data_IF_951451536537
#
_entry.id   IF_951451536537
#
_cell.length_a   1.000
_cell.length_b   1.000
_cell.length_c   1.000
_cell.angle_alpha   90.00
_cell.angle_beta   90.00
_cell.angle_gamma   90.00
#
_symmetry.space_group_name_H-M   'P 1'
#
loop_
_entity.id
_entity.type
_entity.pdbx_description
1 polymer ?
#
# COMPACT_ATOMS: atom_id res chain seq x y z
N UNK A 1 9.07 -19.44 -17.85
CA UNK A 1 8.72 -18.50 -18.82
C UNK A 1 8.32 -17.05 -17.89
N UNK A 2 9.50 -16.34 -18.77
CA UNK A 2 8.78 -14.87 -18.40
C UNK A 2 8.49 -14.90 -19.29
N UNK A 3 7.01 -13.89 -19.08
CA UNK A 3 6.35 -12.82 -20.11
C UNK A 3 6.85 -12.08 -20.59
N UNK A 4 6.68 -12.04 -22.15
CA UNK A 4 7.79 -11.38 -22.61
C UNK A 4 6.68 -9.50 -23.41
N UNK A 5 5.71 -9.65 -22.66
CA UNK A 5 4.92 -8.36 -22.47
C UNK A 5 5.88 -7.25 -22.26
N UNK A 6 5.81 -6.60 -23.00
CA UNK A 6 6.37 -5.10 -22.64
C UNK A 6 5.82 -4.55 -21.26
N UNK A 7 6.69 -3.64 -20.76
CA UNK A 7 6.19 -2.64 -19.82
C UNK A 7 4.92 -1.51 -20.13
N UNK A 8 3.77 -1.14 -19.72
CA UNK A 8 3.24 -0.54 -20.65
C UNK A 8 4.03 1.20 -20.55
N UNK A 9 3.71 1.78 -21.36
CA UNK A 9 4.53 3.01 -21.91
C UNK A 9 4.59 4.00 -21.18
N UNK A 10 5.53 4.76 -20.71
CA UNK A 10 5.57 5.67 -19.44
C UNK A 10 6.39 7.16 -19.84
N UNK A 11 6.28 8.26 -19.34
CA UNK A 11 6.78 9.07 -19.55
C UNK A 11 8.10 9.17 -18.57
N UNK A 12 9.07 9.60 -18.74
CA UNK A 12 10.28 10.04 -17.39
C UNK A 12 9.69 11.40 -16.42
N UNK A 13 9.67 10.96 -15.37
CA UNK A 13 9.64 12.31 -14.15
C UNK A 13 8.39 11.83 -13.65
N UNK A 14 7.40 11.11 -14.15
CA UNK A 14 6.04 10.37 -13.44
C UNK A 14 5.99 9.10 -12.53
N UNK A 15 5.75 9.39 -11.07
CA UNK A 15 6.15 8.37 -10.66
C UNK A 15 4.58 7.35 -10.66
N UNK A 16 3.96 5.92 -11.09
CA UNK A 16 3.33 4.72 -11.05
C UNK A 16 3.36 4.53 -9.47
N UNK A 17 1.93 4.55 -9.22
CA UNK A 17 1.59 4.30 -8.11
C UNK A 17 0.17 3.53 -8.64
N UNK A 18 0.08 2.13 -8.10
CA UNK A 18 -0.64 1.05 -8.14
C UNK A 18 -1.80 1.12 -7.14
N UNK A 19 -2.73 0.75 -6.55
CA UNK A 19 -3.51 -0.16 -5.42
C UNK A 19 -4.39 -0.96 -6.23
N UNK A 20 -4.27 -2.13 -4.96
CA UNK A 20 -5.35 -3.27 -5.38
C UNK A 20 -5.55 -3.86 -4.22
N UNK A 21 -6.74 -4.52 -3.91
CA UNK A 21 -7.64 -5.30 -3.24
C UNK A 21 -7.40 -6.59 -3.62
N UNK A 22 -6.63 -7.21 -3.23
CA UNK A 22 -5.96 -8.66 -3.70
C UNK A 22 -6.62 -9.60 -3.04
N UNK A 23 -7.27 -9.79 -2.25
CA UNK A 23 -8.55 -10.85 -1.76
C UNK A 23 -7.56 -11.68 -1.33
N UNK A 24 -6.66 -11.53 -0.48
CA UNK A 24 -5.35 -12.67 -0.25
C UNK A 24 -4.24 -12.65 -1.74
N UNK A 25 -2.97 -12.21 -0.86
CA UNK A 25 -2.15 -12.12 -1.45
C UNK A 25 -1.54 -13.54 -2.22
N UNK A 26 -1.65 -15.07 -1.76
CA UNK A 26 -1.12 -16.07 -2.43
C UNK A 26 -1.93 -16.22 -3.24
N UNK A 27 -3.59 -16.25 -3.84
CA UNK A 27 -3.98 -16.46 -4.44
C UNK A 27 -4.22 -15.39 -5.34
N UNK A 28 -3.89 -14.18 -5.19
CA UNK A 28 -3.11 -12.97 -6.21
C UNK A 28 -2.17 -13.81 -6.97
N UNK A 29 -1.39 -14.33 -6.34
CA UNK A 29 0.19 -14.31 -6.97
C UNK A 29 -0.47 -16.12 -8.52
N UNK A 30 -0.87 -17.11 -7.68
CA UNK A 30 -1.41 -17.68 -8.45
C UNK A 30 -2.25 -17.61 -9.68
N UNK A 31 -3.06 -16.07 -9.99
CA UNK A 31 -2.98 -15.64 -10.71
C UNK A 31 -2.43 -14.66 -11.83
N UNK A 32 -1.14 -14.84 -11.91
CA UNK A 32 -0.24 -14.32 -12.66
C UNK A 32 -0.03 -12.26 -12.23
N UNK A 33 0.10 -12.49 -10.85
CA UNK A 33 0.25 -11.08 -10.37
C UNK A 33 1.69 -10.72 -10.60
N UNK A 34 2.62 -11.07 -10.29
CA UNK A 34 3.98 -11.54 -10.65
C UNK A 34 3.89 -10.22 -12.44
N UNK A 35 3.49 -11.42 -13.20
CA UNK A 35 3.42 -10.51 -14.44
C UNK A 35 2.72 -9.07 -15.04
N UNK A 36 1.40 -9.12 -14.14
CA UNK A 36 0.84 -8.12 -14.01
C UNK A 36 1.45 -6.46 -13.36
N UNK A 37 2.45 -6.84 -12.42
CA UNK A 37 3.53 -6.01 -11.83
C UNK A 37 4.43 -5.62 -12.94
N UNK A 38 5.43 -6.76 -13.41
CA UNK A 38 6.20 -6.49 -14.28
C UNK A 38 5.15 -5.18 -15.62
N UNK A 39 4.21 -5.66 -15.92
CA UNK A 39 3.66 -5.37 -17.15
C UNK A 39 3.30 -3.92 -16.93
N UNK A 40 3.07 -3.61 -15.73
CA UNK A 40 2.12 -2.24 -14.93
C UNK A 40 3.81 -0.94 -15.06
N UNK A 41 4.69 -1.80 -14.44
CA UNK A 41 5.81 -1.11 -14.19
C UNK A 41 6.26 -0.16 -13.53
N UNK A 42 5.39 -0.98 -12.07
CA UNK A 42 5.41 0.20 -10.49
C UNK A 42 6.01 0.48 -9.90
N UNK A 43 5.67 2.12 -9.68
CA UNK A 43 7.18 2.21 -8.90
C UNK A 43 6.26 2.13 -7.42
N UNK A 44 5.59 2.13 -6.81
CA UNK A 44 5.26 2.30 -5.48
C UNK A 44 3.60 1.55 -5.60
N UNK A 45 3.91 0.11 -4.91
CA UNK A 45 2.60 -0.91 -4.87
C UNK A 45 2.02 -0.63 -3.40
N UNK A 46 0.64 -0.22 -3.63
CA UNK A 46 -0.39 -0.26 -1.80
C UNK A 46 -1.53 -1.75 -2.25
N UNK A 47 -1.31 -2.36 -1.13
CA UNK A 47 -2.21 -3.63 -1.08
C UNK A 47 -2.64 -3.61 -0.51
N UNK A 48 -4.02 -4.22 -0.49
CA UNK A 48 -5.57 -4.58 1.13
C UNK A 48 -5.68 -5.74 0.91
N UNK A 49 -6.06 -6.26 2.00
CA UNK A 49 -6.43 -7.45 2.15
C UNK A 49 -4.95 -8.66 1.65
N UNK A 50 -4.22 -8.13 2.59
CA UNK A 50 -3.07 -9.39 1.95
C UNK A 50 -3.38 -10.75 2.53
N UNK A 51 -3.97 -10.93 3.96
CA UNK A 51 -4.77 -11.89 4.60
C UNK A 51 -3.48 -13.23 4.52
N UNK A 52 -2.14 -12.81 4.43
CA UNK A 52 -0.58 -13.58 4.84
C UNK A 52 0.28 -13.25 5.89
N UNK A 53 0.93 -14.12 6.18
CA UNK A 53 1.92 -13.89 7.20
C UNK A 53 3.25 -12.92 6.08
N UNK A 54 3.85 -12.02 6.94
CA UNK A 54 4.79 -11.18 6.76
C UNK A 54 6.01 -11.96 6.07
N UNK A 55 6.31 -13.06 6.14
CA UNK A 55 7.11 -13.72 5.86
C UNK A 55 6.97 -14.30 4.38
N UNK A 56 5.92 -14.85 4.45
CA UNK A 56 5.41 -15.27 2.99
C UNK A 56 5.11 -13.58 1.86
N UNK A 57 4.80 -12.74 2.63
CA UNK A 57 4.49 -11.37 1.41
C UNK A 57 5.81 -11.45 1.26
N UNK A 58 6.71 -11.46 1.76
CA UNK A 58 8.11 -10.84 1.70
C UNK A 58 8.88 -11.93 0.52
N UNK A 59 8.82 -13.02 0.79
CA UNK A 59 8.99 -13.90 -0.09
C UNK A 59 8.19 -14.17 -2.16
N UNK A 60 6.96 -13.78 -1.94
CA UNK A 60 6.01 -13.46 -2.98
C UNK A 60 6.45 -12.23 -3.49
N UNK A 61 6.35 -11.53 -3.26
CA UNK A 61 7.11 -9.92 -3.55
C UNK A 61 8.37 -9.73 -4.28
N UNK A 62 8.96 -10.85 -3.26
CA UNK A 62 10.73 -10.64 -3.03
C UNK A 62 11.09 -9.23 -2.80
N UNK A 63 12.37 -9.50 -1.66
CA UNK A 63 12.53 -8.64 -1.08
C UNK A 63 13.68 -7.50 -1.63
N UNK A 64 14.65 -8.29 -2.38
CA UNK A 64 15.44 -8.01 -3.24
C UNK A 64 15.05 -6.43 -4.19
N UNK A 65 13.75 -7.01 -4.52
CA UNK A 65 12.73 -6.12 -5.72
C UNK A 65 12.42 -4.86 -5.05
N UNK A 66 11.77 -5.29 -3.92
CA UNK A 66 11.19 -3.87 -3.50
C UNK A 66 10.87 -4.04 -1.99
N UNK A 67 11.40 -2.66 -1.62
CA UNK A 67 11.37 -2.11 0.33
C UNK A 67 9.74 -2.32 0.48
N UNK A 68 9.60 -3.45 1.00
CA UNK A 68 8.26 -3.84 2.05
C UNK A 68 7.68 -3.24 2.95
N UNK A 69 6.54 -2.09 3.41
CA UNK A 69 5.81 -2.04 4.32
C UNK A 69 4.74 -2.91 5.01
N UNK A 70 4.27 -3.67 5.64
CA UNK A 70 3.66 -4.32 5.44
C UNK A 70 2.98 -4.48 7.27
N UNK A 71 1.98 -4.19 7.56
CA UNK A 71 0.72 -4.43 8.20
C UNK A 71 0.19 -5.35 8.55
N UNK A 72 0.90 -6.36 9.09
CA UNK A 72 -0.16 -7.83 9.23
C UNK A 72 -1.58 -7.44 10.53
N UNK A 73 -2.46 -7.94 10.19
CA UNK A 73 -3.81 -8.09 11.25
C UNK A 73 -3.28 -9.08 12.17
N UNK A 74 -3.46 -8.40 13.52
CA UNK A 74 -3.51 -9.69 14.83
C UNK A 74 -3.96 -11.20 14.50
N UNK A 75 -5.38 -10.58 13.73
CA UNK A 75 -6.27 -12.01 13.60
C UNK A 75 -5.85 -12.40 12.28
N UNK A 76 -5.54 -13.54 12.43
CA UNK A 76 -4.89 -14.26 11.17
C UNK A 76 -5.06 -14.27 9.91
N UNK A 77 -5.39 -14.11 8.71
CA UNK A 77 -5.78 -14.50 7.52
C UNK A 77 -6.81 -13.00 7.08
N UNK A 78 -7.03 -12.33 7.75
CA UNK A 78 -7.84 -11.48 7.89
C UNK A 78 -6.93 -10.28 7.91
N UNK A 79 -7.73 -8.82 6.56
CA UNK A 79 -7.05 -7.46 6.13
C UNK A 79 -5.64 -7.71 5.59
N UNK A 80 -4.99 -6.74 6.54
CA UNK A 80 -3.40 -6.84 6.07
C UNK A 80 -3.13 -5.89 5.13
N UNK A 81 -2.68 -4.50 5.34
CA UNK A 81 -2.56 -3.57 4.06
C UNK A 81 -0.91 -3.83 4.23
N UNK A 82 -0.68 -3.09 2.65
CA UNK A 82 0.94 -2.71 2.65
C UNK A 82 1.42 -1.64 1.87
N UNK A 83 2.47 -0.99 1.76
CA UNK A 83 3.55 0.01 0.85
C UNK A 83 4.50 -0.59 0.42
N UNK A 84 4.77 -1.04 -0.69
CA UNK A 84 6.20 -1.54 -1.43
C UNK A 84 6.77 -0.71 -2.42
N UNK A 85 7.83 -0.38 -2.57
CA UNK A 85 8.46 0.78 -2.96
C UNK A 85 9.27 -0.26 -3.92
N UNK A 86 9.37 0.31 -5.25
CA UNK A 86 10.20 -0.87 -6.21
C UNK A 86 11.87 -0.53 -5.95
N UNK A 87 12.92 -1.28 -5.81
CA UNK A 87 14.24 -1.33 -5.84
C UNK A 87 15.07 -0.99 -6.98
N UNK A 88 14.72 -1.63 -7.90
CA UNK A 88 15.23 -1.55 -9.59
C UNK A 88 14.67 -0.29 -9.91
N UNK A 89 15.36 -0.18 -11.18
CA UNK A 89 14.80 0.93 -12.17
C UNK A 89 13.76 0.40 -13.07
N UNK A 90 12.48 1.72 -12.89
CA UNK A 90 11.87 1.08 -14.34
C UNK A 90 11.76 1.31 -15.24
N UNK A 91 11.33 1.33 -16.35
CA UNK A 91 11.38 0.98 -17.84
C UNK A 91 11.82 2.74 -18.23
N UNK A 92 12.03 3.90 -17.61
CA UNK A 92 12.48 4.57 -17.61
C UNK A 92 13.87 5.20 -17.46
N UNK A 93 14.50 4.16 -16.46
CA UNK A 93 15.72 4.30 -15.81
C UNK A 93 15.47 4.69 -14.42
N UNK A 94 14.40 5.29 -14.38
CA UNK A 94 14.22 5.83 -12.84
C UNK A 94 14.41 4.93 -11.88
N UNK A 95 14.28 5.29 -10.30
CA UNK A 95 14.45 4.67 -9.03
C UNK A 95 14.37 5.43 -8.21
N UNK A 96 12.92 5.21 -6.80
CA UNK A 96 13.28 5.84 -5.72
C UNK A 96 14.27 5.16 -4.74
N UNK A 97 15.72 5.37 -5.02
CA UNK A 97 16.96 5.07 -4.00
C UNK A 97 16.78 5.33 -2.87
N UNK A 98 16.87 4.41 -2.04
CA UNK A 98 17.09 4.42 -0.07
C UNK A 98 15.30 4.99 0.16
N UNK A 99 14.61 4.92 -0.67
CA UNK A 99 13.21 5.21 0.09
C UNK A 99 12.01 4.13 0.23
N UNK A 100 10.76 4.20 0.88
CA UNK A 100 10.74 5.55 1.85
C UNK A 100 11.41 5.77 2.79
N UNK A 101 11.72 7.89 3.28
CA UNK A 101 12.54 7.72 4.04
C UNK A 101 11.78 7.63 5.49
N UNK A 102 10.54 7.03 6.04
CA UNK A 102 10.18 7.11 7.46
C UNK A 102 9.15 6.49 6.66
N UNK A 103 8.20 5.62 7.83
CA UNK A 103 7.62 4.82 7.90
C UNK A 103 6.42 4.92 9.18
N UNK A 104 5.04 4.54 8.59
CA UNK A 104 4.41 4.33 10.28
C UNK A 104 3.27 3.52 9.69
N UNK A 105 2.81 2.67 11.06
CA UNK A 105 1.69 1.53 10.63
C UNK A 105 0.64 2.07 11.47
N UNK A 106 0.30 3.26 12.13
CA UNK A 106 -1.11 4.10 12.71
C UNK A 106 -1.59 4.99 12.27
N UNK A 107 -2.92 4.80 12.53
CA UNK A 107 -3.83 5.89 12.09
C UNK A 107 -3.71 7.10 13.44
N UNK A 108 -3.43 7.01 14.42
CA UNK A 108 -3.41 7.24 15.22
C UNK A 108 -4.08 7.37 16.48
N UNK A 109 -4.03 6.17 16.11
CA UNK A 109 -5.60 5.74 17.24
C UNK A 109 -5.06 3.93 17.61
N UNK A 110 -4.78 4.03 19.20
CA UNK A 110 -4.34 2.88 19.52
C UNK A 110 -5.21 1.27 19.21
N UNK A 111 -6.24 1.30 19.31
CA UNK A 111 -7.24 0.91 19.07
C UNK A 111 -7.28 -0.10 17.47
N UNK A 112 -6.80 0.81 16.44
CA UNK A 112 -6.70 0.32 15.29
C UNK A 112 -4.94 -0.53 14.86
N UNK A 113 -4.42 -0.20 15.79
CA UNK A 113 -2.81 -0.27 15.28
C UNK A 113 -2.45 -1.96 15.21
N UNK A 114 -3.00 -2.65 15.44
CA UNK A 114 -3.08 -4.14 15.04
C UNK A 114 -4.58 -4.80 14.23
N UNK A 115 -4.66 -3.99 13.79
CA UNK A 115 -5.94 -4.01 12.97
C UNK A 115 -5.47 -4.59 11.06
N UNK A 116 -4.41 -3.94 11.02
CA UNK A 116 -3.65 -4.34 9.61
C UNK A 116 -4.60 -3.26 8.10
N UNK A 117 -4.98 -2.03 8.85
CA UNK A 117 -5.94 -1.23 7.92
C UNK A 117 -4.94 -0.12 7.71
N UNK A 118 -3.95 0.38 7.81
CA UNK A 118 -3.57 1.35 7.64
C UNK A 118 -1.80 2.07 7.68
N UNK A 119 -1.34 2.39 6.93
CA UNK A 119 0.27 2.05 6.37
C UNK A 119 0.22 3.59 5.60
N UNK A 120 1.63 3.81 6.36
CA UNK A 120 2.02 5.18 5.81
C UNK A 120 3.53 5.27 5.40
N UNK A 121 3.90 5.82 4.03
CA UNK A 121 5.27 5.96 3.70
C UNK A 121 5.82 7.15 2.97
N UNK A 122 6.59 7.99 3.56
CA UNK A 122 7.07 9.25 3.32
C UNK A 122 8.35 9.24 2.08
N UNK A 123 7.93 10.03 1.21
CA UNK A 123 8.64 10.25 0.01
C UNK A 123 9.71 11.49 -0.17
N UNK A 124 10.97 11.29 -0.70
CA UNK A 124 11.33 12.70 -1.22
C UNK A 124 11.45 12.27 -2.48
N UNK A 125 10.83 13.37 -3.39
CA UNK A 125 10.78 13.61 -4.63
C UNK A 125 12.49 14.26 -5.25
N UNK A 126 12.38 13.74 -6.35
CA UNK A 126 13.74 14.20 -7.33
C UNK A 126 13.60 15.72 -7.48
N UNK A 127 12.03 16.21 -7.19
CA UNK A 127 12.68 18.10 -6.97
C UNK A 127 12.78 18.45 -5.61
N UNK A 128 12.53 17.75 -4.83
CA UNK A 128 12.90 18.00 -3.45
C UNK A 128 11.71 18.51 -2.73
N UNK A 129 10.75 17.80 -3.08
CA UNK A 129 9.64 18.28 -2.40
C UNK A 129 9.16 16.73 -1.73
N UNK A 130 8.20 16.58 -0.87
CA UNK A 130 7.61 15.11 -0.36
C UNK A 130 6.56 14.66 -0.44
N UNK A 131 5.99 13.84 -0.30
CA UNK A 131 5.05 12.79 -0.86
C UNK A 131 4.49 11.90 0.61
N UNK A 132 3.63 11.66 1.04
CA UNK A 132 3.15 10.76 2.25
C UNK A 132 2.17 9.76 1.37
N UNK A 133 2.74 8.49 0.88
CA UNK A 133 1.52 7.65 0.57
C UNK A 133 0.96 6.59 1.51
N UNK A 134 -0.50 6.73 1.69
CA UNK A 134 -0.98 5.86 2.42
C UNK A 134 -1.76 5.05 2.10
N UNK A 135 -2.31 3.45 2.49
CA UNK A 135 -2.24 2.33 1.93
C UNK A 135 -3.56 1.79 3.16
N UNK A 136 -4.63 1.83 2.62
CA UNK A 136 -6.17 1.93 3.69
C UNK A 136 -6.80 1.04 3.37
N UNK A 137 -7.37 0.29 4.54
CA UNK A 137 -8.35 -0.40 4.28
C UNK A 137 -9.46 -0.56 5.50
N UNK A 138 -10.81 0.24 5.09
CA UNK A 138 -11.65 0.96 5.45
C UNK A 138 -12.36 -1.04 5.94
N UNK A 139 -13.01 -0.76 7.39
CA UNK A 139 -14.17 -1.91 7.55
C UNK A 139 -15.20 -1.72 6.26
N UNK A 140 -15.40 -3.54 6.16
CA UNK A 140 -16.81 -3.31 5.55
C UNK A 140 -18.15 -3.00 6.25
N UNK A 141 -18.35 -3.13 7.15
CA UNK A 141 -19.18 -2.54 8.32
C UNK A 141 -20.52 -3.77 7.78
N UNK A 142 -21.07 -3.95 8.86
CA UNK A 142 -22.53 -4.69 8.79
C UNK A 142 -23.48 -3.58 9.79
N UNK A 143 -24.60 -3.22 10.02
CA UNK A 143 -25.45 -2.70 9.99
C UNK A 143 -25.74 -3.34 12.17
N UNK A 144 -25.56 -2.35 12.79
CA UNK A 144 -25.99 -3.35 14.10
C UNK A 144 -25.04 -4.00 14.93
N UNK A 145 -23.75 -4.24 13.91
CA UNK A 145 -22.70 -4.99 14.83
C UNK A 145 -21.26 -4.05 15.25
N UNK A 146 -20.65 -4.40 15.43
CA UNK A 146 -19.76 -3.54 16.35
C UNK A 146 -18.48 -3.61 14.79
N UNK A 147 -18.44 -4.37 13.61
CA UNK A 147 -17.82 -4.01 12.75
C UNK A 147 -18.56 -2.41 11.68
N UNK A 148 -19.60 -2.27 12.70
CA UNK A 148 -20.29 -0.73 11.55
C UNK A 148 -19.77 0.06 12.28
N UNK A 149 -19.40 0.79 13.94
CA UNK A 149 -19.04 0.92 14.97
C UNK A 149 -17.97 1.32 14.76
N UNK A 150 -16.62 0.40 14.36
CA UNK A 150 -15.27 0.37 14.08
C UNK A 150 -15.62 0.92 13.03
N UNK A 151 -16.42 0.85 11.86
CA UNK A 151 -15.87 1.64 10.20
C UNK A 151 -16.05 3.24 11.00
N UNK A 152 -17.35 3.08 11.74
CA UNK A 152 -17.17 4.90 11.97
C UNK A 152 -16.12 5.58 12.54
N UNK A 153 -15.91 4.73 13.58
CA UNK A 153 -14.57 5.24 14.28
C UNK A 153 -13.19 5.34 13.56
N UNK A 154 -13.35 4.30 12.68
CA UNK A 154 -12.20 4.28 11.61
C UNK A 154 -12.25 5.56 11.08
N UNK A 155 -13.14 6.05 10.50
CA UNK A 155 -14.07 7.25 9.36
C UNK A 155 -13.76 8.28 9.79
N UNK A 156 -13.52 8.60 11.25
CA UNK A 156 -13.70 9.70 12.20
C UNK A 156 -12.06 9.91 12.53
N UNK A 157 -11.20 8.30 12.90
CA UNK A 157 -9.80 8.83 13.26
C UNK A 157 -9.45 9.45 11.30
N UNK A 158 -9.50 9.02 10.47
CA UNK A 158 -8.83 9.78 9.33
C UNK A 158 -9.62 10.97 8.81
N UNK A 159 -10.55 11.54 9.50
CA UNK A 159 -10.87 12.67 9.25
C UNK A 159 -9.90 13.32 10.21
N UNK A 160 -9.51 13.18 11.67
CA UNK A 160 -8.40 14.20 12.21
C UNK A 160 -7.16 13.70 11.06
N UNK A 161 -6.80 12.26 10.91
CA UNK A 161 -5.21 12.23 10.36
C UNK A 161 -4.89 12.56 8.96
N UNK A 162 -5.98 12.83 8.38
CA UNK A 162 -5.72 13.73 6.68
C UNK A 162 -5.12 14.99 6.89
N UNK A 163 -6.05 15.79 7.68
CA UNK A 163 -5.05 17.23 7.60
C UNK A 163 -3.55 17.26 8.19
N UNK A 164 -3.30 16.23 9.46
CA UNK A 164 -1.89 16.13 10.05
C UNK A 164 -0.92 16.15 9.02
N UNK A 165 -1.72 14.67 7.56
CA UNK A 165 -0.43 14.06 6.81
C UNK A 165 -1.14 15.53 5.75
N UNK A 166 -1.66 16.19 5.54
CA UNK A 166 -1.17 17.09 5.04
C UNK A 166 -0.08 18.63 4.85
N UNK A 167 -0.52 18.62 6.20
CA UNK A 167 0.30 19.60 6.80
C UNK A 167 2.18 18.92 7.51
N UNK A 168 2.01 17.94 6.85
CA UNK A 168 3.32 17.20 7.28
C UNK A 168 4.05 17.05 5.92
N UNK A 169 3.01 16.69 4.69
CA UNK A 169 3.78 16.46 3.10
C UNK A 169 3.69 17.72 2.46
N UNK A 170 4.03 18.19 1.40
CA UNK A 170 3.60 18.97 -0.14
C UNK A 170 2.75 17.81 -0.36
N UNK A 171 2.35 16.51 -0.50
CA UNK A 171 1.62 15.76 -1.45
C UNK A 171 1.19 14.62 -0.30
N UNK A 172 -0.19 14.40 -0.34
CA UNK A 172 -0.40 13.02 0.13
C UNK A 172 -1.59 12.35 -0.58
N UNK A 173 -1.25 11.30 -0.70
CA UNK A 173 -1.84 10.14 -1.84
C UNK A 173 -2.38 9.15 -1.05
N UNK A 174 -3.98 9.16 -0.49
CA UNK A 174 -4.33 7.70 0.27
C UNK A 174 -5.14 6.84 -1.09
N UNK A 175 -4.76 5.73 -0.69
CA UNK A 175 -5.29 4.74 -1.53
C UNK A 175 -5.76 3.48 -1.03
N UNK A 176 -6.73 3.16 -1.83
CA UNK A 176 -7.41 1.58 -1.20
C UNK A 176 -8.49 1.04 -1.09
N UNK A 177 -9.48 0.16 -0.50
CA UNK A 177 -10.61 0.12 -0.26
C UNK A 177 -11.20 1.03 0.55
N UNK A 178 -12.15 1.86 0.20
CA UNK A 178 -13.12 2.38 1.31
C UNK A 178 -14.25 1.83 1.81
N UNK A 179 -14.75 0.69 1.62
CA UNK A 179 -15.55 0.34 1.26
C UNK A 179 -16.74 1.26 2.01
N UNK A 180 -17.11 2.12 0.64
CA UNK A 180 -18.13 2.97 0.69
C UNK A 180 -18.56 2.61 -0.86
N UNK A 181 -19.97 2.98 -0.87
CA UNK A 181 -20.81 2.28 -2.12
C UNK A 181 -22.33 3.17 -2.18
#
# INVERSE_FOLDING_TARGET
MHSSIPPVPREPGLLRVASVNVNGIRAAYRKNMADWLAERDVDILCLQEVRAPDAIVRELLDESQWNILHAEAAAKGRAGVLVATRRTPNSAGEVLKDQPVATRSTIGEEYFDDSGRWVEADYVLPNGQTLTVVSAYVHSGEVGTQKQEDKYRFLERMLVRMPELAEHSDHVLIVGDLNVG
#
